data_IF_485275052684
#
_entry.id   IF_485275052684
#
_cell.length_a   1.000
_cell.length_b   1.000
_cell.length_c   1.000
_cell.angle_alpha   90.00
_cell.angle_beta   90.00
_cell.angle_gamma   90.00
#
_symmetry.space_group_name_H-M   'P 1'
#
loop_
_entity.id
_entity.type
_entity.pdbx_description
1 polymer ?
#
# COMPACT_ATOMS: atom_id res chain seq x y z
N UNK A 1 -60.95 43.42 -65.43
CA UNK A 1 -60.35 41.74 -65.02
C UNK A 1 -60.06 42.32 -63.47
N UNK A 2 -60.47 42.05 -62.62
CA UNK A 2 -59.92 42.44 -61.27
C UNK A 2 -59.47 40.71 -60.69
N UNK A 3 -58.50 40.51 -60.27
CA UNK A 3 -58.24 39.16 -59.63
C UNK A 3 -58.05 39.79 -57.92
N UNK A 4 -59.42 38.87 -57.33
CA UNK A 4 -59.42 38.49 -55.99
C UNK A 4 -58.45 37.65 -55.42
N UNK A 5 -57.14 37.95 -54.27
CA UNK A 5 -56.01 37.37 -54.05
C UNK A 5 -56.90 36.85 -52.76
N UNK A 6 -56.92 35.51 -52.38
CA UNK A 6 -57.68 35.04 -51.17
C UNK A 6 -56.79 35.15 -49.73
N UNK A 7 -57.26 35.69 -48.61
CA UNK A 7 -56.96 35.54 -47.30
C UNK A 7 -55.55 34.23 -46.97
N UNK A 8 -56.17 33.38 -47.41
CA UNK A 8 -55.46 31.70 -46.51
C UNK A 8 -54.02 31.73 -46.98
N UNK A 9 -53.53 32.19 -48.21
CA UNK A 9 -52.14 32.45 -48.84
C UNK A 9 -50.83 33.00 -47.90
N UNK A 10 -51.50 34.07 -47.07
CA UNK A 10 -50.56 34.82 -46.56
C UNK A 10 -50.61 34.05 -44.69
N UNK A 11 -51.45 33.86 -43.99
CA UNK A 11 -51.54 33.06 -43.00
C UNK A 11 -50.61 32.04 -42.58
N UNK A 12 -50.79 30.95 -43.83
CA UNK A 12 -49.47 30.00 -44.19
C UNK A 12 -47.81 30.33 -44.14
N UNK A 13 -48.03 31.50 -44.96
CA UNK A 13 -46.22 32.07 -45.00
C UNK A 13 -45.74 32.47 -43.94
N UNK A 14 -46.96 33.11 -43.11
CA UNK A 14 -46.32 34.52 -41.44
C UNK A 14 -46.21 33.10 -40.41
N UNK A 15 -47.13 31.99 -40.30
CA UNK A 15 -46.94 30.76 -39.53
C UNK A 15 -45.52 30.15 -39.69
N UNK A 16 -44.99 29.89 -41.06
CA UNK A 16 -43.64 28.95 -41.58
C UNK A 16 -42.71 29.78 -40.84
N UNK A 17 -42.49 31.52 -41.67
CA UNK A 17 -41.62 32.66 -41.33
C UNK A 17 -41.03 32.66 -39.53
N UNK A 18 -42.45 32.38 -38.58
CA UNK A 18 -42.48 32.31 -37.35
C UNK A 18 -41.95 31.39 -36.85
N UNK A 19 -42.20 30.31 -37.33
CA UNK A 19 -41.69 28.99 -36.96
C UNK A 19 -40.13 28.56 -36.86
N UNK A 20 -39.44 29.06 -38.06
CA UNK A 20 -38.45 29.19 -38.70
C UNK A 20 -37.56 29.79 -37.40
N UNK A 21 -37.98 31.41 -37.24
CA UNK A 21 -37.41 32.35 -36.26
C UNK A 21 -37.29 31.17 -34.65
N UNK A 22 -38.14 30.88 -34.24
CA UNK A 22 -38.10 29.86 -32.88
C UNK A 22 -37.43 28.43 -33.28
N UNK A 23 -36.75 28.02 -33.75
CA UNK A 23 -35.76 27.02 -34.14
C UNK A 23 -34.40 27.38 -34.50
N UNK A 24 -33.94 28.63 -34.81
CA UNK A 24 -32.97 29.28 -34.90
C UNK A 24 -32.32 29.79 -33.35
N UNK A 25 -33.63 30.29 -32.51
CA UNK A 25 -33.33 30.57 -31.40
C UNK A 25 -33.24 29.49 -30.12
N UNK A 26 -33.42 28.32 -30.62
CA UNK A 26 -33.01 27.48 -29.74
C UNK A 26 -31.90 26.69 -30.04
N UNK A 27 -31.32 26.92 -31.71
CA UNK A 27 -29.43 26.88 -31.34
C UNK A 27 -28.47 27.86 -30.66
N UNK A 28 -29.06 28.42 -29.70
CA UNK A 28 -28.35 29.16 -28.80
C UNK A 28 -26.79 28.57 -28.31
N UNK A 29 -25.74 28.97 -28.63
CA UNK A 29 -24.82 28.08 -28.55
C UNK A 29 -24.64 27.85 -26.73
N UNK A 30 -24.93 26.72 -26.88
CA UNK A 30 -24.57 25.34 -25.92
C UNK A 30 -23.22 25.33 -25.87
N UNK A 31 -22.52 26.29 -25.50
CA UNK A 31 -21.39 25.79 -24.27
C UNK A 31 -21.88 24.54 -23.86
N UNK A 32 -21.40 23.14 -24.18
CA UNK A 32 -20.93 22.23 -23.39
C UNK A 32 -20.48 23.05 -21.42
N UNK A 33 -21.60 22.92 -21.01
CA UNK A 33 -21.04 23.04 -19.37
C UNK A 33 -20.10 21.99 -18.64
N UNK A 34 -18.90 22.35 -18.43
CA UNK A 34 -17.59 21.13 -18.57
C UNK A 34 -18.21 20.70 -17.08
N UNK A 35 -18.70 19.27 -17.67
CA UNK A 35 -19.04 18.70 -16.43
C UNK A 35 -18.03 18.20 -15.20
N UNK A 36 -18.11 18.72 -14.53
CA UNK A 36 -17.00 18.26 -13.31
C UNK A 36 -17.11 16.44 -13.27
N UNK A 37 -16.02 15.93 -13.97
CA UNK A 37 -15.87 14.36 -14.29
C UNK A 37 -15.78 13.49 -12.75
N UNK A 38 -15.46 13.86 -11.61
CA UNK A 38 -15.27 13.54 -10.49
C UNK A 38 -16.63 13.38 -9.67
N UNK A 39 -16.88 11.92 -9.50
CA UNK A 39 -18.30 12.01 -8.68
C UNK A 39 -17.67 11.70 -7.49
N UNK A 40 -18.47 12.71 -5.95
CA UNK A 40 -18.38 12.60 -4.74
C UNK A 40 -19.10 11.62 -4.27
N UNK A 41 -18.30 10.76 -3.44
CA UNK A 41 -18.45 9.77 -2.78
C UNK A 41 -17.89 9.53 -1.36
N UNK A 42 -18.11 8.67 -0.48
CA UNK A 42 -17.17 8.53 0.63
C UNK A 42 -16.09 7.29 0.28
N UNK A 43 -14.65 7.81 0.99
CA UNK A 43 -14.11 6.76 0.79
C UNK A 43 -14.17 5.14 0.89
N UNK A 44 -15.28 4.53 1.61
CA UNK A 44 -15.83 3.40 1.74
C UNK A 44 -16.47 2.54 0.99
N UNK A 45 -16.98 3.51 -0.47
CA UNK A 45 -18.02 3.33 -1.39
C UNK A 45 -17.41 3.34 -2.49
N UNK A 46 -16.37 4.15 -2.61
CA UNK A 46 -15.56 4.30 -3.58
C UNK A 46 -14.25 3.23 -3.63
N UNK A 47 -13.82 2.52 -2.48
CA UNK A 47 -13.31 0.95 -2.00
C UNK A 47 -13.50 -0.37 -2.16
N UNK A 48 -14.72 -0.56 -1.99
CA UNK A 48 -16.11 -1.12 -2.28
C UNK A 48 -16.50 -1.27 -4.28
N UNK A 49 -16.03 -0.48 -4.48
CA UNK A 49 -16.96 -0.36 -5.83
C UNK A 49 -18.20 0.29 -5.54
N UNK A 50 -19.24 0.52 -5.21
CA UNK A 50 -20.44 1.33 -4.97
C UNK A 50 -20.95 2.10 -6.13
N UNK A 51 -19.53 2.84 -6.44
CA UNK A 51 -19.95 4.17 -6.81
C UNK A 51 -19.62 3.37 -8.18
N UNK A 52 -20.16 4.43 -9.49
CA UNK A 52 -20.07 3.83 -10.72
C UNK A 52 -19.55 5.53 -11.11
N UNK A 53 -18.13 5.60 -11.45
CA UNK A 53 -17.71 6.73 -12.28
C UNK A 53 -16.60 6.49 -13.81
N UNK A 54 -16.76 7.32 -14.52
CA UNK A 54 -16.38 7.36 -15.79
C UNK A 54 -14.82 7.74 -15.40
N UNK A 55 -13.77 6.89 -15.59
CA UNK A 55 -11.89 6.88 -15.72
C UNK A 55 -11.99 6.34 -14.29
N UNK A 56 -12.35 5.96 -13.56
CA UNK A 56 -12.66 5.76 -11.72
C UNK A 56 -11.90 7.21 -11.37
N UNK A 57 -12.13 7.95 -11.93
CA UNK A 57 -12.50 9.58 -10.95
C UNK A 57 -13.90 9.93 -10.02
N UNK A 58 -12.77 9.93 -8.67
CA UNK A 58 -13.39 10.08 -7.52
C UNK A 58 -13.30 11.14 -6.55
N UNK A 59 -14.34 12.60 -6.16
CA UNK A 59 -13.86 13.31 -5.03
C UNK A 59 -14.01 12.89 -3.58
N UNK A 60 -12.98 12.68 -3.04
CA UNK A 60 -13.50 12.16 -1.44
C UNK A 60 -12.92 13.04 -0.37
N UNK A 61 -13.78 12.77 0.81
CA UNK A 61 -13.23 13.68 1.88
C UNK A 61 -11.80 13.57 1.73
N UNK A 62 -10.64 14.08 2.12
CA UNK A 62 -9.43 13.62 3.01
C UNK A 62 -9.19 12.69 3.56
N UNK A 63 -8.70 11.56 3.60
CA UNK A 63 -8.54 10.82 4.53
C UNK A 63 -7.37 11.05 5.90
N UNK A 64 -8.29 10.26 7.34
CA UNK A 64 -6.75 9.96 7.96
C UNK A 64 -5.82 9.34 7.55
N UNK A 65 -4.24 9.43 7.98
CA UNK A 65 -3.45 8.94 7.40
C UNK A 65 -2.90 7.83 8.10
N UNK A 66 -3.03 6.45 8.16
CA UNK A 66 -2.01 5.77 9.29
C UNK A 66 -0.88 5.80 9.38
N UNK A 67 -0.60 6.20 7.71
CA UNK A 67 1.25 6.25 7.46
C UNK A 67 1.20 6.53 6.54
N UNK A 68 2.71 7.33 5.94
CA UNK A 68 3.06 8.03 5.12
C UNK A 68 4.63 7.66 4.69
N UNK A 69 5.17 7.57 3.70
CA UNK A 69 6.36 7.39 2.83
C UNK A 69 6.32 7.36 1.75
N UNK A 70 7.57 8.47 1.80
CA UNK A 70 7.49 8.86 0.29
C UNK A 70 6.05 9.58 -0.42
N UNK A 71 6.26 8.65 -1.30
CA UNK A 71 5.02 8.98 -1.89
C UNK A 71 3.83 8.25 -1.86
N UNK A 72 3.81 7.18 -0.81
CA UNK A 72 2.47 6.48 -0.72
C UNK A 72 1.92 6.55 0.85
N UNK A 73 0.97 6.66 0.99
CA UNK A 73 0.36 6.76 2.50
C UNK A 73 -0.75 5.59 2.31
N UNK A 74 -0.39 4.96 3.61
CA UNK A 74 -1.62 3.86 3.84
C UNK A 74 -3.47 4.77 4.74
N UNK A 75 -4.20 4.82 4.20
CA UNK A 75 -5.40 4.97 4.95
C UNK A 75 -6.53 3.88 5.22
N UNK A 76 -7.15 4.37 6.35
CA UNK A 76 -7.93 3.29 7.04
C UNK A 76 -9.23 3.88 7.12
N UNK A 77 -10.12 3.12 6.67
CA UNK A 77 -11.55 3.12 7.30
C UNK A 77 -12.27 1.55 7.60
N UNK A 78 -12.19 2.21 8.96
CA UNK A 78 -12.58 1.11 9.42
C UNK A 78 -12.00 -0.36 9.65
N UNK A 79 -12.21 -1.45 8.94
CA UNK A 79 -11.32 -2.61 9.00
C UNK A 79 -10.60 -2.77 7.36
N UNK A 80 -10.91 -1.59 6.61
CA UNK A 80 -10.75 -1.47 5.12
C UNK A 80 -9.20 -0.83 4.98
N UNK A 81 -8.14 -1.66 4.26
CA UNK A 81 -6.41 -0.84 4.29
C UNK A 81 -6.71 -0.72 2.83
N UNK A 82 -6.69 0.59 2.38
CA UNK A 82 -6.47 1.34 1.14
C UNK A 82 -4.73 2.45 0.86
N UNK A 83 -4.91 2.23 -0.54
CA UNK A 83 -3.05 2.92 -0.66
C UNK A 83 -3.91 4.23 -1.50
N UNK A 84 -3.31 5.70 -0.64
CA UNK A 84 -2.92 7.21 -1.28
C UNK A 84 -1.76 6.96 -1.99
N UNK A 85 -1.66 7.67 -3.17
CA UNK A 85 -0.90 7.80 -3.59
C UNK A 85 -0.17 8.99 -4.26
N UNK A 86 0.83 9.72 -4.27
CA UNK A 86 0.63 10.95 -4.44
C UNK A 86 2.51 12.00 -4.64
N UNK A 87 2.43 12.77 -5.71
CA UNK A 87 4.20 13.19 -5.66
C UNK A 87 4.50 14.08 -4.04
N UNK A 88 5.30 13.56 -3.65
CA UNK A 88 5.78 14.25 -2.53
C UNK A 88 4.71 14.39 -1.32
N UNK A 89 4.08 12.80 -1.05
CA UNK A 89 3.39 13.15 -0.43
C UNK A 89 3.29 12.92 1.61
N UNK A 90 4.94 12.37 1.58
CA UNK A 90 5.75 12.24 3.19
C UNK A 90 5.32 14.07 3.87
N UNK A 91 5.21 14.66 2.54
CA UNK A 91 5.99 16.23 2.83
C UNK A 91 4.48 17.14 2.89
N UNK A 92 3.52 16.64 2.33
CA UNK A 92 2.25 17.42 2.30
C UNK A 92 0.89 16.80 3.29
N UNK A 93 0.85 15.73 3.07
CA UNK A 93 -0.23 14.67 3.87
C UNK A 93 -0.89 15.43 4.72
N UNK A 94 -0.35 15.83 5.98
CA UNK A 94 -0.70 17.20 6.74
C UNK A 94 -1.30 18.41 5.97
N UNK A 95 -1.04 19.27 5.57
CA UNK A 95 -1.89 20.05 4.35
C UNK A 95 -3.19 19.53 3.61
N UNK A 96 -3.23 18.14 3.35
CA UNK A 96 -4.74 17.90 2.85
C UNK A 96 -5.73 17.61 4.05
N UNK A 97 -5.34 18.02 5.41
CA UNK A 97 -6.09 17.68 6.38
C UNK A 97 -7.60 18.90 5.79
N UNK A 98 -8.90 18.44 5.67
CA UNK A 98 -10.41 19.65 5.76
C UNK A 98 -10.88 19.56 4.21
N UNK A 99 -9.93 19.10 3.43
CA UNK A 99 -9.95 19.46 1.65
C UNK A 99 -10.44 17.87 1.18
N UNK A 100 -10.94 18.42 0.12
CA UNK A 100 -11.52 17.39 -1.00
C UNK A 100 -10.63 17.22 -2.15
N UNK A 101 -10.35 15.45 -1.65
CA UNK A 101 -9.94 15.45 -2.89
C UNK A 101 -10.26 14.88 -4.30
N UNK A 102 -9.84 14.91 -5.27
CA UNK A 102 -10.07 14.30 -6.76
C UNK A 102 -9.10 12.85 -6.64
N UNK A 103 -9.50 12.34 -6.97
CA UNK A 103 -8.90 10.80 -6.96
C UNK A 103 -9.17 10.10 -8.14
N UNK A 104 -8.05 9.37 -9.18
CA UNK A 104 -8.34 8.09 -9.45
C UNK A 104 -8.11 6.71 -8.82
N UNK A 105 -8.91 5.60 -9.21
CA UNK A 105 -8.49 4.33 -8.41
C UNK A 105 -7.95 3.51 -9.87
N UNK A 106 -6.86 3.19 -9.41
CA UNK A 106 -5.69 2.53 -10.34
C UNK A 106 -5.40 0.87 -10.09
N UNK A 107 -5.55 0.03 -10.85
CA UNK A 107 -5.19 -1.05 -10.51
C UNK A 107 -3.85 -1.61 -10.93
N UNK A 108 -2.93 -0.92 -11.04
CA UNK A 108 -1.72 -1.21 -11.41
C UNK A 108 -0.56 0.21 -10.75
N UNK A 109 0.65 -0.44 -10.70
CA UNK A 109 0.93 -1.19 -9.79
C UNK A 109 0.05 -1.98 -8.89
N UNK A 110 -0.15 -3.32 -8.74
CA UNK A 110 -0.91 -3.72 -7.61
C UNK A 110 -0.45 -3.85 -6.04
N UNK A 111 -1.34 -3.73 -5.28
CA UNK A 111 -2.88 -3.55 -5.14
C UNK A 111 -3.70 -2.29 -5.62
N UNK A 112 -4.75 -2.39 -6.12
CA UNK A 112 -5.47 -1.41 -6.44
C UNK A 112 -5.51 -0.07 -4.91
N UNK A 113 -5.40 1.03 -5.78
CA UNK A 113 -4.91 1.98 -4.97
C UNK A 113 -5.68 3.46 -5.42
N UNK A 114 -5.14 4.46 -4.76
CA UNK A 114 -5.56 6.02 -5.04
C UNK A 114 -4.99 6.72 -5.61
N UNK A 115 -4.79 7.03 -6.91
CA UNK A 115 -3.76 8.55 -7.47
C UNK A 115 -4.48 9.96 -7.10
N UNK A 116 -3.82 10.79 -6.37
CA UNK A 116 -4.12 11.74 -6.47
C UNK A 116 -4.12 12.81 -7.56
N UNK A 117 -4.89 13.66 -8.11
CA UNK A 117 -5.33 14.08 -8.69
C UNK A 117 -5.27 15.53 -8.80
N UNK A 118 -6.45 15.79 -7.56
CA UNK A 118 -7.02 17.24 -7.42
C UNK A 118 -7.28 17.73 -6.04
N UNK A 119 -6.86 18.55 -5.85
CA UNK A 119 -6.88 19.06 -4.22
C UNK A 119 -8.09 20.21 -4.27
N UNK A 120 -9.14 20.41 -3.63
CA UNK A 120 -10.44 21.50 -3.30
C UNK A 120 -10.21 21.81 -2.02
N UNK A 121 -10.23 23.27 -1.65
CA UNK A 121 -10.54 23.66 -0.47
C UNK A 121 -11.57 24.59 -0.65
N UNK A 122 -12.94 24.58 0.32
CA UNK A 122 -13.81 25.58 0.36
C UNK A 122 -14.26 25.28 -1.06
N UNK A 123 -14.75 24.59 -1.65
CA UNK A 123 -15.42 24.56 -2.76
C UNK A 123 -14.52 24.95 -4.03
N UNK A 124 -13.11 25.50 -3.89
CA UNK A 124 -12.33 25.66 -5.29
C UNK A 124 -11.12 24.81 -5.09
N UNK A 125 -11.25 24.75 -6.33
CA UNK A 125 -9.67 23.85 -6.84
C UNK A 125 -8.80 24.27 -7.09
N UNK A 126 -7.94 24.09 -6.19
CA UNK A 126 -6.53 24.31 -5.55
C UNK A 126 -4.66 24.24 -7.03
N UNK A 127 -5.84 22.95 -7.05
CA UNK A 127 -4.83 21.85 -8.03
C UNK A 127 -5.38 21.15 -8.83
N UNK A 128 -5.37 20.84 -10.61
CA UNK A 128 -5.82 19.79 -10.88
C UNK A 128 -4.78 18.72 -11.72
N UNK A 129 -5.19 18.10 -12.25
CA UNK A 129 -4.46 17.35 -13.02
C UNK A 129 -2.75 16.81 -12.12
N UNK A 130 -2.83 17.07 -11.27
CA UNK A 130 -1.55 16.57 -10.19
C UNK A 130 -0.98 15.19 -11.03
N UNK A 131 0.46 15.67 -11.62
CA UNK A 131 1.25 14.08 -12.26
C UNK A 131 1.16 13.18 -10.83
N UNK A 132 0.74 11.83 -11.46
CA UNK A 132 0.77 10.77 -10.65
C UNK A 132 2.55 10.20 -10.36
N UNK A 133 3.44 10.19 -9.23
CA UNK A 133 4.82 10.28 -9.36
C UNK A 133 4.91 8.74 -9.73
N UNK A 134 6.44 8.57 -10.43
CA UNK A 134 7.11 7.53 -11.27
C UNK A 134 7.49 6.81 -10.61
N UNK A 135 7.72 5.25 -10.35
CA UNK A 135 8.26 4.48 -9.75
C UNK A 135 7.97 4.26 -8.54
N UNK A 136 6.44 4.24 -7.89
CA UNK A 136 6.26 4.18 -6.40
C UNK A 136 5.87 2.54 -6.33
N UNK A 137 6.27 2.36 -5.05
CA UNK A 137 6.14 0.65 -5.32
C UNK A 137 4.87 0.20 -3.53
N UNK A 138 4.44 -0.30 -4.10
CA UNK A 138 3.22 -0.79 -3.10
C UNK A 138 3.54 -2.63 -2.51
N UNK A 139 2.97 -2.27 -1.12
CA UNK A 139 3.02 -3.76 -0.46
C UNK A 139 2.55 -4.96 -1.30
N UNK A 140 2.72 -6.16 -1.83
CA UNK A 140 1.78 -7.22 -2.34
C UNK A 140 0.77 -7.02 -1.71
N UNK A 141 -0.46 -7.79 -1.51
CA UNK A 141 -1.30 -8.35 -0.82
C UNK A 141 -1.69 -9.55 -0.68
N UNK A 142 -2.19 -10.10 0.09
CA UNK A 142 -2.72 -11.83 -0.44
C UNK A 142 -4.13 -11.62 0.35
N UNK A 143 -4.50 -12.88 -0.24
CA UNK A 143 -6.31 -12.99 0.04
C UNK A 143 -6.26 -14.17 1.06
N UNK A 144 -6.94 -13.91 1.87
CA UNK A 144 -6.69 -15.45 3.02
C UNK A 144 -6.69 -16.50 2.43
N UNK A 145 -7.22 -16.59 1.17
CA UNK A 145 -7.47 -18.27 0.48
C UNK A 145 -6.07 -18.64 -0.19
N UNK A 146 -5.02 -17.70 -0.01
CA UNK A 146 -3.32 -17.77 -0.51
C UNK A 146 -2.73 -17.88 0.00
N UNK A 147 -2.74 -17.90 1.75
CA UNK A 147 -2.21 -18.53 3.02
C UNK A 147 -2.59 -19.52 3.54
N UNK A 148 -1.95 -20.36 4.10
CA UNK A 148 -2.20 -21.83 4.42
C UNK A 148 -2.13 -21.39 6.14
N UNK A 149 -3.78 -21.14 6.55
CA UNK A 149 -3.88 -20.67 7.99
C UNK A 149 -3.45 -21.68 8.58
N UNK A 150 -3.17 -23.07 8.28
CA UNK A 150 -3.16 -24.00 9.42
C UNK A 150 -1.30 -24.24 9.38
N UNK A 151 -0.70 -23.83 8.89
CA UNK A 151 0.73 -23.69 9.21
C UNK A 151 0.81 -23.54 10.77
N UNK A 152 1.84 -24.40 11.59
CA UNK A 152 1.82 -24.65 13.21
C UNK A 152 2.43 -23.73 13.22
N UNK A 153 2.22 -22.99 14.63
CA UNK A 153 2.74 -22.10 15.09
C UNK A 153 4.00 -22.47 15.97
N UNK A 154 5.09 -21.41 15.61
CA UNK A 154 6.46 -21.95 16.77
C UNK A 154 6.69 -20.99 17.53
N UNK A 155 7.47 -21.48 18.64
CA UNK A 155 7.91 -20.18 19.93
C UNK A 155 9.32 -20.05 18.82
N UNK A 156 9.21 -19.10 18.10
CA UNK A 156 11.04 -19.15 17.81
C UNK A 156 11.52 -18.10 18.76
N UNK A 157 11.17 -18.17 19.84
CA UNK A 157 12.25 -17.29 20.83
C UNK A 157 12.54 -18.39 21.67
N UNK A 158 12.33 -19.56 21.76
CA UNK A 158 12.79 -20.84 22.11
C UNK A 158 14.07 -21.76 21.20
N UNK A 159 14.47 -20.92 20.07
CA UNK A 159 15.99 -21.02 19.70
C UNK A 159 16.64 -20.55 20.02
N UNK A 160 16.97 -20.76 21.55
CA UNK A 160 18.21 -20.16 22.77
C UNK A 160 19.32 -20.41 21.73
N UNK A 161 20.33 -19.35 21.88
CA UNK A 161 21.77 -19.48 21.69
C UNK A 161 22.36 -20.42 23.22
N UNK A 162 21.72 -20.55 23.89
CA UNK A 162 22.05 -21.58 25.09
C UNK A 162 21.40 -23.01 24.57
N UNK A 163 21.18 -23.00 23.89
CA UNK A 163 20.61 -24.92 23.65
C UNK A 163 21.35 -25.32 23.17
N UNK A 164 22.19 -26.69 24.15
CA UNK A 164 22.44 -27.78 23.53
C UNK A 164 22.31 -28.81 22.22
N UNK A 165 21.29 -28.66 22.28
CA UNK A 165 20.72 -29.38 21.12
C UNK A 165 20.24 -28.31 19.37
N UNK A 166 20.95 -27.65 19.37
CA UNK A 166 20.75 -26.69 17.86
C UNK A 166 20.63 -27.94 17.13
N UNK A 167 20.87 -28.91 16.79
CA UNK A 167 20.56 -30.06 16.07
C UNK A 167 19.02 -30.39 16.08
N UNK A 168 18.51 -30.15 17.17
CA UNK A 168 16.91 -30.25 17.51
C UNK A 168 16.55 -29.25 16.77
N UNK A 169 16.71 -28.14 16.88
CA UNK A 169 16.54 -26.52 16.22
C UNK A 169 16.43 -27.05 14.77
N UNK A 170 17.81 -27.67 14.21
CA UNK A 170 18.23 -27.52 13.02
C UNK A 170 17.00 -28.74 12.48
N UNK A 171 16.80 -30.09 12.85
CA UNK A 171 15.61 -31.01 12.52
C UNK A 171 14.67 -30.41 12.73
N UNK A 172 14.05 -29.41 13.39
CA UNK A 172 12.54 -29.17 13.53
C UNK A 172 12.39 -27.91 12.30
N UNK A 173 13.03 -26.88 12.36
CA UNK A 173 13.16 -25.50 11.38
C UNK A 173 13.95 -25.65 10.23
N UNK A 174 14.80 -26.35 9.83
CA UNK A 174 15.13 -26.62 8.51
C UNK A 174 14.93 -27.24 7.72
N UNK A 175 15.40 -27.54 6.17
CA UNK A 175 14.55 -28.82 5.59
C UNK A 175 15.38 -30.09 5.67
N UNK A 176 15.33 -30.98 5.15
CA UNK A 176 16.10 -32.48 5.64
C UNK A 176 17.24 -31.98 4.82
N UNK A 177 16.89 -31.59 3.32
CA UNK A 177 17.76 -31.73 1.75
C UNK A 177 17.97 -30.00 1.77
N UNK A 178 18.93 -29.66 1.18
CA UNK A 178 18.85 -28.23 0.60
C UNK A 178 18.10 -28.01 -0.68
N UNK A 179 17.80 -29.01 -1.51
CA UNK A 179 16.71 -28.96 -2.31
C UNK A 179 15.07 -28.55 -2.02
N UNK A 180 14.93 -29.11 -0.58
CA UNK A 180 13.71 -29.40 0.15
C UNK A 180 13.07 -27.81 0.26
N UNK A 181 11.43 -28.02 -0.12
CA UNK A 181 10.91 -26.82 0.28
C UNK A 181 11.24 -26.65 1.85
N UNK A 182 11.17 -24.96 2.35
CA UNK A 182 11.48 -24.12 3.39
C UNK A 182 10.44 -24.26 4.81
N UNK A 183 10.78 -25.01 5.79
CA UNK A 183 9.37 -25.09 6.63
C UNK A 183 9.36 -23.88 7.07
N UNK A 184 7.54 -23.91 6.77
CA UNK A 184 6.90 -22.70 7.44
C UNK A 184 6.30 -22.88 8.58
N UNK A 185 6.51 -21.31 9.47
CA UNK A 185 6.12 -21.93 10.47
C UNK A 185 5.61 -20.23 10.85
N UNK A 186 4.13 -19.99 11.73
CA UNK A 186 3.32 -19.08 12.62
C UNK A 186 3.92 -19.09 13.89
N UNK A 187 4.63 -17.18 14.13
CA UNK A 187 5.26 -16.50 14.96
C UNK A 187 4.58 -15.33 15.08
N UNK A 188 4.54 -14.35 16.59
CA UNK A 188 4.53 -13.34 16.66
C UNK A 188 6.09 -12.61 17.25
N UNK A 189 6.14 -11.88 16.62
CA UNK A 189 7.66 -10.92 16.92
C UNK A 189 7.13 -9.49 17.31
N UNK A 190 7.93 -9.35 18.59
CA UNK A 190 7.53 -8.53 19.71
C UNK A 190 7.83 -7.23 19.55
N UNK A 191 9.64 -7.56 18.91
CA UNK A 191 10.31 -5.92 18.57
C UNK A 191 11.09 -6.71 17.53
N UNK A 192 11.07 -5.59 17.10
CA UNK A 192 11.58 -6.06 15.22
C UNK A 192 12.74 -4.74 14.91
N UNK A 193 13.83 -5.03 14.41
CA UNK A 193 14.64 -3.64 14.54
C UNK A 193 15.46 -2.93 12.88
N UNK A 194 15.83 -1.74 12.62
CA UNK A 194 16.54 -1.68 11.43
C UNK A 194 18.07 -1.36 11.52
N UNK A 195 18.75 -1.74 11.65
CA UNK A 195 20.35 -2.18 12.03
C UNK A 195 21.02 -1.86 11.10
N UNK A 196 22.30 -1.52 11.10
CA UNK A 196 23.92 -2.10 10.65
C UNK A 196 23.61 -3.60 10.64
N UNK A 197 24.46 -4.82 9.82
CA UNK A 197 24.30 -5.98 10.10
C UNK A 197 25.76 -6.03 11.09
N UNK A 198 25.60 -7.15 11.80
CA UNK A 198 26.09 -7.96 13.18
C UNK A 198 27.23 -8.66 12.33
N UNK A 199 27.50 -8.19 11.39
CA UNK A 199 28.79 -9.32 10.32
C UNK A 199 29.78 -8.50 9.57
N UNK A 200 29.09 -7.24 9.85
CA UNK A 200 29.75 -5.93 9.32
C UNK A 200 31.16 -6.34 9.66
N UNK A 201 32.60 -6.06 8.85
CA UNK A 201 34.31 -5.60 9.23
C UNK A 201 33.85 -4.02 10.29
N UNK A 202 35.09 -4.52 10.83
CA UNK A 202 35.35 -3.10 11.48
C UNK A 202 35.39 -1.92 11.03
N UNK A 203 35.47 -1.83 9.71
CA UNK A 203 35.58 -0.41 9.16
C UNK A 203 35.02 -0.08 8.61
N UNK A 204 33.55 -1.41 7.87
CA UNK A 204 32.59 -0.84 7.32
C UNK A 204 31.21 -1.07 9.00
N UNK A 205 31.37 -1.34 9.60
CA UNK A 205 30.42 -0.92 11.03
C UNK A 205 30.83 0.56 11.65
N UNK A 206 32.10 1.14 11.87
CA UNK A 206 32.25 2.42 12.08
C UNK A 206 31.47 3.24 11.36
N UNK A 207 30.99 3.19 9.58
CA UNK A 207 30.82 4.19 8.66
C UNK A 207 29.48 2.97 7.83
N UNK A 208 28.95 2.61 8.27
CA UNK A 208 27.58 1.76 7.41
C UNK A 208 26.96 2.65 6.61
N UNK A 209 26.99 2.06 4.75
CA UNK A 209 26.33 2.50 3.51
C UNK A 209 24.91 1.64 4.16
N UNK A 210 24.03 2.55 3.46
CA UNK A 210 22.56 2.11 3.24
C UNK A 210 22.12 0.34 3.20
N UNK A 211 22.81 -0.08 2.25
CA UNK A 211 22.63 -1.35 1.81
C UNK A 211 23.84 -2.67 2.93
N UNK A 212 24.12 -1.57 3.87
CA UNK A 212 24.69 -2.24 5.40
C UNK A 212 23.64 -3.00 6.91
N UNK A 213 22.38 -2.16 6.20
CA UNK A 213 21.39 -2.22 7.19
C UNK A 213 20.55 -3.32 7.09
N UNK A 214 19.53 -3.95 7.82
CA UNK A 214 19.23 -5.32 7.90
C UNK A 214 18.20 -5.26 8.88
N UNK A 215 16.93 -5.70 8.97
CA UNK A 215 16.18 -6.11 9.44
C UNK A 215 16.38 -7.36 10.28
N UNK A 216 15.79 -7.18 11.88
CA UNK A 216 16.41 -7.93 12.84
C UNK A 216 14.90 -8.28 13.54
N UNK A 217 14.08 -9.32 13.65
CA UNK A 217 13.13 -10.13 14.53
C UNK A 217 13.90 -10.46 15.81
N UNK A 218 13.85 -9.33 16.92
CA UNK A 218 14.25 -9.38 18.64
C UNK A 218 13.47 -10.05 18.90
N UNK A 219 13.52 -10.74 19.73
CA UNK A 219 12.98 -11.90 21.21
C UNK A 219 13.95 -11.78 22.38
N UNK A 220 13.33 -11.94 23.36
CA UNK A 220 13.99 -11.86 24.69
C UNK A 220 15.15 -11.83 24.47
N UNK A 221 16.35 -12.99 24.16
CA UNK A 221 17.13 -13.08 24.69
C UNK A 221 18.01 -13.45 23.09
N UNK A 222 17.36 -13.57 22.40
CA UNK A 222 18.02 -13.61 20.56
C UNK A 222 17.43 -13.04 19.70
N UNK A 223 17.95 -13.03 18.54
CA UNK A 223 17.50 -12.18 17.36
C UNK A 223 17.65 -13.07 15.95
N UNK A 224 17.28 -12.63 15.09
CA UNK A 224 16.96 -13.27 13.79
C UNK A 224 17.05 -12.10 12.72
N UNK A 225 17.93 -12.55 11.33
CA UNK A 225 18.40 -11.20 10.22
C UNK A 225 16.54 -11.75 9.49
N UNK A 226 16.29 -10.41 9.10
CA UNK A 226 15.54 -10.89 8.24
C UNK A 226 16.12 -10.86 6.73
N UNK A 227 15.40 -11.72 6.23
CA UNK A 227 16.34 -11.46 4.12
C UNK A 227 15.20 -11.51 3.42
N UNK A 228 15.59 -10.97 2.35
CA UNK A 228 14.62 -11.83 1.02
C UNK A 228 12.97 -10.81 1.05
N UNK A 229 13.40 -9.65 1.51
CA UNK A 229 11.93 -9.03 1.48
C UNK A 229 11.37 -8.43 0.38
N UNK A 230 10.50 -8.74 -0.02
CA UNK A 230 9.37 -8.06 -1.41
C UNK A 230 9.36 -6.34 -1.14
N UNK A 231 10.22 -5.58 -2.31
CA UNK A 231 9.91 -4.46 -2.51
C UNK A 231 8.33 -4.30 -1.72
N UNK A 232 8.49 -2.72 -1.08
CA UNK A 232 6.97 -2.99 -0.79
C UNK A 232 7.04 -3.43 0.71
N UNK A 233 7.42 -4.33 0.93
CA UNK A 233 7.22 -5.28 2.53
C UNK A 233 8.06 -4.51 3.27
N UNK A 234 9.35 -4.07 3.10
CA UNK A 234 10.05 -3.43 3.83
C UNK A 234 10.18 -1.86 4.23
N UNK A 235 8.65 -0.96 4.17
CA UNK A 235 8.39 -0.24 4.36
C UNK A 235 6.81 -0.16 5.14
N UNK A 236 6.83 -1.23 5.57
CA UNK A 236 5.56 -1.55 5.99
C UNK A 236 5.69 -1.94 7.52
N UNK A 237 7.22 -2.84 7.51
CA UNK A 237 8.44 -2.87 8.72
C UNK A 237 8.30 -1.59 8.97
N UNK A 238 8.88 -0.79 8.43
CA UNK A 238 9.38 0.46 9.15
C UNK A 238 8.28 1.22 9.73
N UNK A 239 6.94 0.97 9.23
CA UNK A 239 5.68 1.52 9.71
C UNK A 239 5.38 0.82 11.35
N UNK A 240 5.26 0.01 11.64
CA UNK A 240 5.20 -1.07 12.44
C UNK A 240 6.45 -0.75 13.61
N UNK A 241 7.67 -0.12 12.80
CA UNK A 241 9.05 0.11 13.82
C UNK A 241 8.25 1.40 14.75
N UNK A 242 7.88 2.28 13.50
CA UNK A 242 7.66 3.57 14.34
C UNK A 242 6.55 3.08 15.03
N UNK A 243 5.66 2.86 14.44
CA UNK A 243 4.33 2.60 15.61
C UNK A 243 4.67 1.68 16.92
N UNK A 244 6.02 0.85 17.25
CA UNK A 244 5.57 0.13 17.97
C UNK A 244 4.97 -1.11 17.73
N UNK A 245 4.21 -1.55 16.81
CA UNK A 245 3.39 -2.45 16.78
C UNK A 245 4.47 -4.07 16.19
N UNK A 246 3.61 -4.93 17.27
CA UNK A 246 3.90 -6.66 16.86
C UNK A 246 4.22 -6.88 15.40
N UNK A 247 4.73 -8.23 14.82
CA UNK A 247 4.54 -8.12 13.69
C UNK A 247 4.32 -9.81 14.17
N UNK A 248 2.65 -10.44 13.48
CA UNK A 248 2.35 -11.53 13.55
C UNK A 248 2.49 -12.20 12.01
N UNK A 249 3.12 -13.36 11.68
CA UNK A 249 3.56 -13.86 10.35
C UNK A 249 3.48 -15.11 10.37
N UNK A 250 4.04 -15.68 9.10
CA UNK A 250 4.68 -17.09 8.58
C UNK A 250 6.04 -16.58 8.22
N UNK A 251 6.97 -17.30 8.57
CA UNK A 251 8.38 -17.56 8.76
C UNK A 251 8.92 -18.60 8.19
N UNK A 252 9.93 -18.53 7.67
CA UNK A 252 10.91 -19.98 7.30
C UNK A 252 12.40 -19.61 7.54
N UNK A 253 12.74 -20.47 8.59
CA UNK A 253 14.55 -20.10 8.87
C UNK A 253 15.03 -20.99 8.16
N UNK A 254 16.22 -20.03 7.22
CA UNK A 254 17.32 -20.12 6.13
C UNK A 254 18.44 -20.40 7.00
N UNK A 255 18.88 -20.30 7.98
CA UNK A 255 20.48 -20.66 8.46
C UNK A 255 20.10 -20.54 10.15
N UNK A 256 20.62 -21.10 10.69
CA UNK A 256 21.05 -21.23 12.24
C UNK A 256 22.81 -21.39 12.24
N UNK A 257 23.23 -19.90 12.95
CA UNK A 257 24.65 -20.09 13.05
C UNK A 257 25.49 -21.39 14.28
N UNK A 258 25.57 -22.17 13.36
CA UNK A 258 26.53 -23.35 14.12
C UNK A 258 27.14 -23.23 15.41
N UNK A 259 28.35 -22.44 15.04
CA UNK A 259 29.12 -21.96 15.97
C UNK A 259 28.51 -21.69 17.44
N UNK A 260 28.55 -22.28 18.44
CA UNK A 260 28.43 -21.61 19.72
C UNK A 260 29.62 -20.27 20.04
N UNK A 261 30.52 -20.31 19.55
CA UNK A 261 31.16 -19.07 19.76
C UNK A 261 30.86 -17.90 19.34
N UNK A 262 30.17 -18.11 17.85
CA UNK A 262 29.52 -16.82 17.37
C UNK A 262 28.34 -16.67 17.82
N UNK A 263 27.17 -17.32 18.30
CA UNK A 263 26.02 -17.42 18.99
C UNK A 263 25.97 -16.68 19.86
N UNK A 264 26.90 -16.83 20.79
CA UNK A 264 27.42 -16.50 22.37
C UNK A 264 27.59 -14.98 22.54
N UNK A 265 27.98 -14.26 21.41
CA UNK A 265 28.42 -12.68 21.14
C UNK A 265 26.84 -11.90 21.50
N UNK A 266 27.03 -10.85 22.40
CA UNK A 266 25.78 -10.15 22.49
C UNK A 266 26.23 -9.35 21.49
N UNK A 267 25.15 -8.58 20.46
CA UNK A 267 25.02 -7.18 20.47
C UNK A 267 24.30 -6.60 20.80
N UNK A 268 24.59 -5.02 21.04
CA UNK A 268 23.80 -4.22 21.55
C UNK A 268 22.42 -3.84 20.77
N UNK A 269 21.40 -4.10 21.42
CA UNK A 269 20.22 -4.26 21.20
C UNK A 269 19.24 -5.11 20.24
N UNK A 270 20.08 -6.00 20.09
CA UNK A 270 19.69 -7.55 19.15
C UNK A 270 20.07 -8.95 20.25
N UNK A 271 20.82 -8.54 21.25
CA UNK A 271 20.77 -9.92 21.64
C UNK A 271 21.53 -10.82 21.42
N UNK A 272 21.56 -11.69 21.03
CA UNK A 272 22.07 -13.41 20.35
C UNK A 272 22.21 -13.02 19.54
N UNK A 273 22.41 -12.89 17.90
CA UNK A 273 22.09 -13.26 16.10
C UNK A 273 22.16 -14.91 16.59
N UNK A 274 21.26 -15.84 16.25
CA UNK A 274 21.24 -16.90 15.71
C UNK A 274 21.13 -17.36 14.60
N UNK A 275 20.56 -16.76 13.79
CA UNK A 275 20.27 -17.18 12.62
C UNK A 275 19.86 -15.97 11.51
N UNK A 276 19.49 -16.57 10.38
CA UNK A 276 18.45 -16.00 9.29
C UNK A 276 17.58 -16.71 9.33
N UNK A 277 15.94 -16.02 8.73
CA UNK A 277 14.70 -16.10 8.35
C UNK A 277 14.24 -15.52 6.94
N UNK A 278 13.33 -15.41 6.51
CA UNK A 278 12.61 -14.62 5.53
C UNK A 278 10.75 -14.83 6.17
N UNK A 279 10.87 -13.76 5.57
CA UNK A 279 8.92 -13.29 6.42
C UNK A 279 8.15 -13.93 4.91
N UNK A 280 7.63 -15.05 5.19
CA UNK A 280 7.07 -15.49 4.09
C UNK A 280 5.20 -14.52 3.80
N UNK A 281 4.70 -14.39 4.70
CA UNK A 281 3.72 -13.23 5.10
C UNK A 281 3.60 -12.40 6.08
N UNK A 282 3.19 -11.33 6.76
CA UNK A 282 2.64 -11.00 7.33
C UNK A 282 1.22 -10.27 7.76
N UNK A 283 0.59 -10.06 8.90
CA UNK A 283 -0.10 -9.46 8.82
C UNK A 283 -0.23 -7.96 9.10
N UNK A 284 -1.18 -7.80 8.67
CA UNK A 284 -1.42 -5.74 8.99
C UNK A 284 -3.07 -5.72 9.39
N UNK A 285 -3.95 -5.16 10.07
CA UNK A 285 -5.29 -5.19 9.92
C UNK A 285 -5.61 -6.40 9.85
N UNK A 286 -6.82 -6.82 8.89
CA UNK A 286 -7.29 -8.04 8.33
C UNK A 286 -6.68 -7.98 6.91
N UNK A 287 -5.41 -8.02 6.88
CA UNK A 287 -4.95 -7.65 5.07
C UNK A 287 -3.62 -8.51 5.32
N UNK A 288 -3.16 -9.43 5.36
CA UNK A 288 -1.42 -10.11 4.45
C UNK A 288 -0.82 -9.49 3.51
N UNK A 289 0.23 -9.08 4.60
CA UNK A 289 1.28 -8.74 3.08
C UNK A 289 2.45 -9.46 3.30
N UNK A 290 2.67 -10.14 1.65
CA UNK A 290 3.40 -10.84 1.10
C UNK A 290 5.04 -10.35 1.61
N UNK A 291 5.84 -11.05 1.99
CA UNK A 291 7.03 -10.48 2.60
C UNK A 291 8.44 -10.85 1.76
N UNK A 292 7.81 -12.52 0.46
CA UNK A 292 9.22 -12.96 0.00
C UNK A 292 8.48 -12.63 -1.75
N UNK A 293 9.11 -13.03 -2.79
CA UNK A 293 8.91 -12.89 -3.89
C UNK A 293 9.29 -14.19 -4.37
N UNK A 294 8.49 -14.69 -5.30
CA UNK A 294 7.83 -16.26 -5.31
C UNK A 294 9.38 -16.29 -6.42
N UNK A 295 10.02 -16.76 -6.91
CA UNK A 295 11.00 -17.14 -8.18
C UNK A 295 10.19 -17.77 -9.00
#
# INVERSE_FOLDING_TARGET
MFGVASPRRWVSTLLLGLMAVTFLGLAGCGGEEEVDPYVYDSLRRVTRGDTLSTDFLFEIDAPEFDYVSGDVGIVRVGNLLEFLVATGLENNYRSLNGTLLGVRKTFTPQPTHLVLQRIKRNGIVEADSLPAPQGYVLPRLLRAGAINLETPGAPLPDIGWKRKDIDEARATFLPEEEDDDLRQVQSGVEHFVYRPRHDLEEEAAANPAPEDYAWYAVFEETSMEIVNLTPGAEWMLDMFLVKDLPLIGSFSVIELEDEYSKRKVEYEGLGHVIGSFQVNWFKFGNTFVRGVDEF
#
